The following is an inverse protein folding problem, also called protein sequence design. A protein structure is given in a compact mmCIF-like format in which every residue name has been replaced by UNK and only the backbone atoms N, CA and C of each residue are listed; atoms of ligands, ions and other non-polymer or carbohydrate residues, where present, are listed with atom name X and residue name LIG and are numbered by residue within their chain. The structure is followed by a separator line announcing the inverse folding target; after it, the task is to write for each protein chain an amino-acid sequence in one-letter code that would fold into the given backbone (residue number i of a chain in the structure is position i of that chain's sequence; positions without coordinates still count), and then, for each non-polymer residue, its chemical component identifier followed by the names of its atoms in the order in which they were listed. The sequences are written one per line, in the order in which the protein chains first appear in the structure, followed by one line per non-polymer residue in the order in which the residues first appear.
data_IF_275115917050
#
_entry.id   IF_275115917050
#
_cell.length_a   1.000
_cell.length_b   1.000
_cell.length_c   1.000
_cell.angle_alpha   90.00
_cell.angle_beta   90.00
_cell.angle_gamma   90.00
#
_symmetry.space_group_name_H-M   'P 1'
#
loop_
_entity.id
_entity.type
_entity.pdbx_description
1 polymer ?
#
# COMPACT_ATOMS: atom_id res chain seq x y z
N UNK A 1 -20.01 7.19 12.65
CA UNK A 1 -19.75 6.25 13.84
C UNK A 1 -18.11 5.76 14.46
N UNK A 2 -18.16 6.27 15.10
CA UNK A 2 -16.44 6.19 15.73
C UNK A 2 -16.75 4.47 16.17
N UNK A 3 -15.62 4.15 15.73
CA UNK A 3 -15.09 2.52 15.91
C UNK A 3 -13.93 2.67 16.77
N UNK A 4 -13.98 1.72 17.71
CA UNK A 4 -13.09 1.75 18.87
C UNK A 4 -11.66 1.87 18.78
N UNK A 5 -11.56 0.62 17.38
CA UNK A 5 -10.39 0.19 16.70
C UNK A 5 -9.62 2.14 16.36
N UNK A 6 -10.24 2.55 16.14
CA UNK A 6 -9.27 3.99 15.23
C UNK A 6 -9.97 5.03 16.74
N UNK A 7 -9.25 5.43 17.70
CA UNK A 7 -9.29 6.31 18.97
C UNK A 7 -8.40 7.91 18.45
N UNK A 8 -7.71 7.30 17.43
CA UNK A 8 -7.03 8.78 17.08
C UNK A 8 -7.64 9.58 15.26
N UNK A 9 -8.85 8.77 15.13
CA UNK A 9 -9.77 8.97 13.97
C UNK A 9 -10.39 10.76 13.94
N UNK A 10 -9.53 11.17 13.67
CA UNK A 10 -10.72 12.54 13.52
C UNK A 10 -11.52 12.55 12.45
N UNK A 11 -11.40 11.49 11.56
CA UNK A 11 -12.23 11.45 10.10
C UNK A 11 -12.80 10.49 9.86
N UNK A 12 -14.01 10.28 9.28
CA UNK A 12 -14.68 8.87 9.10
C UNK A 12 -15.33 8.86 7.45
N UNK A 13 -14.90 8.24 6.25
CA UNK A 13 -15.69 8.50 5.55
C UNK A 13 -16.19 6.89 5.01
N UNK A 14 -17.67 7.30 4.57
CA UNK A 14 -18.37 5.80 4.20
C UNK A 14 -17.83 5.80 2.65
N UNK A 15 -17.32 4.87 2.08
CA UNK A 15 -17.15 4.68 0.47
C UNK A 15 -17.61 3.13 0.32
N UNK A 16 -18.62 3.23 -0.72
CA UNK A 16 -18.71 1.78 -1.51
C UNK A 16 -19.25 0.86 -0.33
N UNK A 17 -20.12 1.54 0.91
CA UNK A 17 -20.00 0.48 2.33
C UNK A 17 -19.50 0.48 3.04
N UNK A 18 -18.44 0.61 2.89
CA UNK A 18 -17.19 0.36 4.20
C UNK A 18 -16.60 2.07 4.68
N UNK A 19 -16.22 1.48 5.59
CA UNK A 19 -15.68 3.06 6.65
C UNK A 19 -14.35 3.60 6.40
N UNK A 20 -13.96 4.14 5.98
CA UNK A 20 -12.27 4.78 5.86
C UNK A 20 -12.06 5.45 7.27
N UNK A 21 -11.37 5.46 7.96
CA UNK A 21 -10.50 5.76 8.89
C UNK A 21 -9.49 6.63 8.75
N UNK A 22 -9.49 8.20 9.29
CA UNK A 22 -8.49 8.81 8.64
C UNK A 22 -7.67 9.91 10.50
N UNK A 23 -6.95 10.40 10.02
CA UNK A 23 -6.11 11.59 11.25
C UNK A 23 -5.91 12.80 10.63
N UNK A 24 -5.78 14.10 10.52
CA UNK A 24 -5.53 15.14 10.36
C UNK A 24 -4.69 15.76 11.17
N UNK A 25 -3.50 16.19 10.71
CA UNK A 25 -2.59 16.79 11.62
C UNK A 25 -1.45 17.84 11.02
N UNK A 26 -0.61 18.39 11.75
CA UNK A 26 -0.31 19.70 10.53
C UNK A 26 0.81 19.22 9.29
N UNK A 27 0.94 17.74 9.60
CA UNK A 27 1.94 17.29 8.16
C UNK A 27 0.84 16.65 7.10
N UNK A 28 -0.20 16.42 7.68
CA UNK A 28 -1.01 16.10 6.47
C UNK A 28 -2.24 15.27 7.18
N UNK A 29 -3.09 14.31 5.94
CA UNK A 29 -3.73 13.43 6.29
C UNK A 29 -3.27 12.02 6.10
N UNK A 30 -3.78 10.97 7.31
CA UNK A 30 -3.31 9.39 7.16
C UNK A 30 -4.30 8.99 7.03
N UNK A 31 -4.10 7.74 6.63
CA UNK A 31 -5.30 6.78 6.57
C UNK A 31 -4.54 6.06 7.66
N UNK A 32 -5.71 6.03 8.52
CA UNK A 32 -5.54 4.77 9.52
C UNK A 32 -5.98 3.37 9.21
N UNK A 33 -6.80 3.12 8.46
CA UNK A 33 -7.49 1.94 7.98
C UNK A 33 -8.94 2.28 7.72
N UNK A 34 -9.21 0.81 7.27
CA UNK A 34 -11.13 0.87 6.86
C UNK A 34 -11.49 -0.43 8.00
N UNK A 35 -12.74 0.01 7.63
CA UNK A 35 -13.78 -1.11 8.49
C UNK A 35 -12.95 -1.22 9.41
N UNK A 36 -13.10 -3.07 9.88
CA UNK A 36 -11.81 -3.48 10.68
C UNK A 36 -10.37 -3.75 10.45
N UNK A 37 -9.89 -3.78 9.09
CA UNK A 37 -8.48 -3.47 9.09
C UNK A 37 -7.81 -2.26 9.54
N UNK A 38 -7.25 -2.51 10.26
CA UNK A 38 -5.80 -1.44 11.17
C UNK A 38 -4.80 -1.27 10.32
N UNK A 39 -4.60 -0.50 9.83
CA UNK A 39 -2.79 0.02 9.82
C UNK A 39 -1.95 -0.38 10.75
N UNK A 40 -1.21 -1.10 10.57
CA UNK A 40 -0.01 -1.13 11.54
C UNK A 40 0.92 0.62 12.20
N UNK A 41 1.04 0.94 10.17
CA UNK A 41 1.52 2.54 9.97
C UNK A 41 0.30 2.95 9.61
N UNK A 42 -0.01 4.31 10.10
CA UNK A 42 -0.64 4.92 9.42
C UNK A 42 -0.06 5.88 8.20
N UNK A 43 -0.97 5.33 6.78
CA UNK A 43 -0.10 5.59 5.87
C UNK A 43 -0.42 7.53 5.27
N UNK A 44 0.09 8.20 4.93
CA UNK A 44 -0.25 9.64 4.27
C UNK A 44 -0.39 9.60 3.22
N UNK A 45 -1.85 10.61 2.97
CA UNK A 45 -2.82 10.36 1.37
C UNK A 45 -2.62 11.56 0.70
N UNK A 46 -2.72 12.50 1.80
CA UNK A 46 -2.20 14.34 1.52
C UNK A 46 -1.51 14.88 2.44
N UNK A 47 -0.47 15.26 1.84
CA UNK A 47 0.73 16.15 2.49
C UNK A 47 0.16 17.79 3.24
N UNK A 48 1.26 17.98 3.91
CA UNK A 48 0.71 19.08 4.62
C UNK A 48 2.38 20.40 5.14
N UNK A 49 2.30 21.60 4.76
CA UNK A 49 1.22 22.24 3.95
C UNK A 49 1.05 21.86 2.27
N UNK A 50 0.36 22.21 1.35
CA UNK A 50 0.61 22.10 0.22
C UNK A 50 1.35 23.20 -1.03
N UNK A 51 2.42 23.17 -0.87
CA UNK A 51 3.17 24.77 -1.05
C UNK A 51 3.96 24.35 -2.40
N UNK A 52 3.79 24.77 -3.80
CA UNK A 52 4.53 24.77 -4.67
C UNK A 52 6.30 24.45 -4.13
N UNK A 53 6.69 23.30 -4.75
CA UNK A 53 8.21 23.00 -4.46
C UNK A 53 8.15 22.27 -3.05
N UNK A 54 7.27 22.12 -2.48
CA UNK A 54 7.49 21.07 -1.26
C UNK A 54 7.37 19.45 -1.54
N UNK A 55 8.49 18.43 -0.69
CA UNK A 55 8.13 17.15 -1.01
C UNK A 55 8.28 16.44 0.41
N UNK A 56 7.67 15.61 0.53
CA UNK A 56 7.43 14.43 1.18
C UNK A 56 7.66 13.35 0.76
N UNK A 57 8.24 12.80 2.19
CA UNK A 57 8.56 10.84 2.01
C UNK A 57 7.64 10.64 3.16
N UNK A 58 7.28 9.51 2.89
CA UNK A 58 6.30 8.64 3.65
C UNK A 58 6.79 7.22 3.52
N UNK A 59 6.98 6.60 4.56
CA UNK A 59 7.66 5.15 4.50
C UNK A 59 9.25 5.04 4.72
N UNK A 60 9.75 3.53 4.02
CA UNK A 60 8.88 2.44 3.72
C UNK A 60 8.15 2.13 4.94
N UNK A 61 7.13 1.83 5.08
CA UNK A 61 6.41 0.81 5.59
C UNK A 61 6.01 -0.79 5.51
N UNK A 62 5.88 -1.70 6.14
CA UNK A 62 5.40 -3.00 5.92
C UNK A 62 4.03 -2.44 5.76
N UNK A 63 2.93 -2.36 4.67
CA UNK A 63 1.80 -2.68 4.57
C UNK A 63 1.37 -4.58 4.89
N UNK A 64 2.18 -5.43 4.59
CA UNK A 64 1.91 -7.19 4.32
C UNK A 64 3.01 -7.79 5.23
N UNK A 65 3.19 -8.48 6.31
CA UNK A 65 4.04 -9.30 7.17
C UNK A 65 3.37 -9.99 7.69
N UNK A 66 3.11 -10.97 6.46
CA UNK A 66 2.29 -12.37 7.19
C UNK A 66 3.55 -13.67 6.83
N UNK A 67 3.03 -14.57 8.37
CA UNK A 67 3.71 -15.95 8.15
C UNK A 67 3.06 -16.94 7.87
N UNK A 68 3.16 -17.68 7.08
CA UNK A 68 1.92 -19.10 6.73
C UNK A 68 3.19 -20.36 7.08
N UNK A 69 2.40 -21.06 7.79
CA UNK A 69 3.16 -22.08 8.07
C UNK A 69 2.56 -23.47 7.03
N UNK A 70 3.23 -24.68 6.89
CA UNK A 70 2.96 -25.46 6.06
C UNK A 70 1.38 -26.59 6.66
N UNK A 71 1.55 -26.16 7.51
CA UNK A 71 0.15 -26.74 8.46
C UNK A 71 -1.11 -26.23 8.02
N UNK A 72 -0.58 -24.54 7.96
CA UNK A 72 -1.88 -23.72 7.57
C UNK A 72 -2.27 -24.18 6.11
N UNK A 73 -1.14 -24.02 5.31
CA UNK A 73 -1.51 -24.24 3.84
C UNK A 73 -2.24 -25.50 3.51
N UNK A 74 -1.84 -26.89 4.30
CA UNK A 74 -2.88 -27.98 4.34
C UNK A 74 -3.71 -28.07 4.58
N UNK A 75 -4.14 -27.08 5.50
CA UNK A 75 -5.71 -26.42 6.24
C UNK A 75 -6.77 -26.31 4.32
N UNK A 76 -5.98 -25.61 3.77
CA UNK A 76 -6.35 -25.22 2.06
C UNK A 76 -6.01 -26.57 0.83
N UNK A 77 -5.59 -27.64 1.72
CA UNK A 77 -5.11 -28.95 0.30
C UNK A 77 -4.26 -28.43 -0.67
N UNK A 78 -3.04 -27.40 -0.27
CA UNK A 78 -2.05 -27.03 -0.89
C UNK A 78 -0.53 -27.19 -0.13
N UNK A 79 0.58 -27.41 -0.53
CA UNK A 79 1.71 -27.76 0.52
C UNK A 79 2.47 -26.77 0.18
N UNK A 80 3.67 -26.06 0.78
CA UNK A 80 4.37 -25.25 0.69
C UNK A 80 5.56 -25.49 -0.72
N UNK A 81 5.55 -26.84 -1.29
CA UNK A 81 6.29 -27.33 -2.11
C UNK A 81 5.41 -27.48 -3.05
N UNK A 82 3.93 -27.62 -3.63
CA UNK A 82 3.03 -27.30 -4.10
C UNK A 82 3.25 -25.66 -4.80
N UNK A 83 3.22 -24.96 -3.93
CA UNK A 83 3.84 -23.72 -3.95
C UNK A 83 4.73 -23.08 -4.62
N UNK A 84 5.65 -23.92 -4.48
CA UNK A 84 7.29 -23.31 -5.48
C UNK A 84 7.03 -24.27 -6.53
N UNK A 85 6.03 -25.12 -6.80
CA UNK A 85 6.24 -26.17 -8.42
C UNK A 85 5.22 -24.81 -8.84
N UNK A 86 4.02 -24.21 -8.20
CA UNK A 86 3.34 -22.92 -9.40
C UNK A 86 4.24 -21.80 -9.56
N UNK A 87 5.29 -21.63 -8.68
CA UNK A 87 6.39 -20.88 -9.44
C UNK A 87 7.43 -21.11 -10.19
N UNK A 88 7.21 -22.48 -10.98
CA UNK A 88 8.44 -23.34 -11.04
C UNK A 88 9.48 -23.27 -10.45
N UNK A 89 9.39 -23.29 -9.32
CA UNK A 89 10.96 -24.04 -8.16
C UNK A 89 10.84 -25.45 -7.74
N UNK A 90 11.57 -25.49 -6.99
CA UNK A 90 11.55 -26.78 -6.23
C UNK A 90 12.33 -26.38 -5.16
N UNK A 91 12.44 -27.10 -4.01
CA UNK A 91 13.57 -27.00 -2.42
C UNK A 91 14.69 -26.71 -2.82
N UNK A 92 15.23 -27.58 -3.54
CA UNK A 92 16.67 -27.58 -4.54
C UNK A 92 16.80 -26.81 -5.11
N UNK A 93 16.13 -26.01 -6.13
CA UNK A 93 16.34 -24.95 -6.63
C UNK A 93 16.69 -23.74 -5.89
N UNK A 94 15.82 -23.44 -4.81
CA UNK A 94 15.76 -22.25 -3.97
C UNK A 94 17.38 -22.38 -2.83
N UNK A 95 17.52 -23.42 -2.53
CA UNK A 95 18.03 -23.97 -1.54
C UNK A 95 19.80 -24.39 -2.71
N UNK A 96 19.97 -24.32 -3.37
CA UNK A 96 20.85 -24.93 -3.76
C UNK A 96 21.44 -26.07 -3.66
N UNK A 97 20.44 -27.24 -2.92
CA UNK A 97 20.43 -28.65 -2.82
C UNK A 97 20.63 -28.66 -1.00
N UNK A 98 20.70 -27.68 -0.23
CA UNK A 98 21.31 -27.98 0.87
C UNK A 98 20.01 -28.28 1.95
N UNK A 99 18.83 -27.88 1.61
CA UNK A 99 17.68 -27.94 2.30
C UNK A 99 16.52 -28.61 1.60
N UNK A 100 15.14 -29.41 2.03
CA UNK A 100 14.79 -30.36 1.40
C UNK A 100 13.43 -30.31 1.71
N UNK A 101 12.74 -29.22 3.06
CA UNK A 101 11.40 -29.45 3.25
C UNK A 101 11.60 -28.01 3.83
N UNK A 102 10.43 -27.65 2.82
CA UNK A 102 9.94 -26.58 2.94
C UNK A 102 8.88 -26.42 4.18
N UNK A 103 8.99 -25.22 4.94
CA UNK A 103 8.30 -25.48 6.17
C UNK A 103 7.15 -24.33 6.55
N UNK A 104 7.82 -22.69 6.61
CA UNK A 104 7.03 -21.97 6.66
C UNK A 104 7.28 -21.06 5.29
N UNK A 105 6.52 -19.97 5.31
CA UNK A 105 6.87 -19.25 3.82
C UNK A 105 6.69 -17.90 4.63
N UNK A 106 7.12 -16.50 4.31
CA UNK A 106 6.93 -15.27 5.13
C UNK A 106 6.54 -14.49 3.88
N UNK A 107 5.80 -13.46 3.42
CA UNK A 107 5.22 -12.81 2.91
C UNK A 107 5.42 -11.47 3.22
N UNK A 108 6.46 -10.84 2.61
CA UNK A 108 6.78 -8.88 3.18
C UNK A 108 6.01 -8.47 1.98
N UNK A 109 5.38 -7.38 1.66
CA UNK A 109 5.21 -6.06 0.94
C UNK A 109 5.59 -5.63 2.06
N UNK A 110 6.23 -4.08 1.04
CA UNK A 110 6.50 -3.04 1.76
C UNK A 110 6.14 -1.37 0.58
N UNK A 111 5.68 -0.34 1.44
CA UNK A 111 5.78 0.86 0.87
C UNK A 111 6.09 1.90 0.96
N UNK A 112 6.31 2.54 -0.31
CA UNK A 112 7.14 4.03 -0.20
C UNK A 112 6.67 4.86 -1.15
N UNK A 113 6.41 5.95 -0.50
CA UNK A 113 5.54 7.36 -1.26
C UNK A 113 6.81 8.66 -0.98
N UNK A 114 6.68 8.89 -2.50
CA UNK A 114 6.99 10.33 -2.20
C UNK A 114 6.57 11.15 -2.79
N UNK A 115 6.64 12.38 -2.48
CA UNK A 115 5.11 13.39 -3.36
C UNK A 115 5.92 14.95 -3.38
N UNK A 116 5.39 15.26 -4.29
CA UNK A 116 6.16 16.44 -5.16
C UNK A 116 5.03 17.03 -5.29
N UNK A 117 4.70 18.79 -4.75
CA UNK A 117 4.18 19.90 -5.40
C UNK A 117 4.27 20.27 -6.34
N UNK A 118 4.54 19.97 -7.74
CA UNK A 118 5.20 20.06 -8.62
C UNK A 118 4.40 21.49 -9.93
N UNK A 119 3.24 21.42 -9.64
CA UNK A 119 2.22 22.65 -10.29
C UNK A 119 1.52 23.16 -9.52
N UNK A 120 1.77 24.70 -9.30
CA UNK A 120 0.29 25.83 -9.52
C UNK A 120 -0.08 26.37 -10.32
N UNK A 121 -1.45 26.53 -10.20
CA UNK A 121 -2.05 27.37 -11.49
C UNK A 121 -3.82 26.96 -11.78
N UNK A 122 -4.48 27.25 -12.11
CA UNK A 122 -5.89 27.31 -12.52
C UNK A 122 -6.44 26.41 -13.49
N UNK A 123 -7.48 25.33 -12.55
CA UNK A 123 -7.96 24.26 -12.99
C UNK A 123 -9.66 25.09 -13.66
N UNK A 124 -10.05 24.88 -14.77
CA UNK A 124 -11.04 24.82 -15.87
C UNK A 124 -11.65 23.96 -15.42
N UNK A 125 -12.90 23.95 -15.12
CA UNK A 125 -14.28 22.73 -15.40
C UNK A 125 -15.61 23.37 -15.49
N UNK A 126 -16.48 22.68 -16.14
CA UNK A 126 -17.47 23.00 -16.41
C UNK A 126 -18.13 24.02 -15.56
N UNK A 127 -18.23 23.06 -14.24
CA UNK A 127 -18.42 24.58 -12.80
C UNK A 127 -17.90 25.54 -12.55
N UNK A 128 -16.85 26.21 -13.39
CA UNK A 128 -15.78 27.43 -12.69
C UNK A 128 -14.02 26.89 -13.12
N UNK A 129 -13.66 27.81 -12.54
CA UNK A 129 -12.10 28.41 -12.80
C UNK A 129 -11.60 28.14 -11.30
N UNK A 130 -10.64 26.98 -10.64
CA UNK A 130 -10.43 27.17 -9.28
C UNK A 130 -8.53 27.27 -9.61
N UNK A 131 -8.48 28.07 -8.41
CA UNK A 131 -7.15 27.61 -8.29
C UNK A 131 -6.45 26.79 -7.45
N UNK A 132 -5.89 25.89 -7.60
CA UNK A 132 -5.31 24.66 -7.10
C UNK A 132 -3.66 24.17 -7.16
N UNK A 133 -3.22 23.50 -6.93
CA UNK A 133 -1.95 22.69 -6.58
C UNK A 133 -1.91 21.53 -7.53
N UNK A 134 -1.26 20.97 -7.93
CA UNK A 134 -1.31 19.70 -8.02
C UNK A 134 0.48 19.05 -7.60
N UNK A 135 0.05 17.72 -6.85
CA UNK A 135 0.81 16.73 -6.18
C UNK A 135 1.17 16.11 -6.89
N UNK A 136 2.57 15.36 -7.53
CA UNK A 136 2.81 14.22 -8.47
C UNK A 136 3.14 13.39 -6.55
N UNK A 137 2.47 11.78 -7.02
CA UNK A 137 2.98 10.72 -5.88
C UNK A 137 3.41 10.10 -6.75
N UNK A 138 4.73 9.76 -6.01
CA UNK A 138 5.26 8.31 -6.49
C UNK A 138 5.50 7.17 -5.88
N UNK A 139 4.56 5.88 -5.55
CA UNK A 139 4.52 4.91 -4.59
C UNK A 139 4.93 3.95 -5.54
N UNK A 140 6.10 3.34 -4.73
CA UNK A 140 6.91 2.17 -4.65
C UNK A 140 6.22 0.91 -3.83
N UNK A 141 6.03 -0.20 -4.36
CA UNK A 141 5.72 -1.21 -3.34
C UNK A 141 6.31 -2.15 -4.03
N UNK A 142 7.44 -2.74 -2.80
CA UNK A 142 8.36 -3.83 -2.64
C UNK A 142 7.94 -4.64 -2.23
N UNK A 143 7.89 -6.04 -2.97
CA UNK A 143 7.29 -7.38 -2.25
C UNK A 143 8.38 -8.87 -2.87
N UNK A 144 8.44 -8.71 -1.42
CA UNK A 144 9.37 -9.84 -1.28
C UNK A 144 8.89 -11.65 -0.53
N UNK A 145 9.45 -12.08 -0.66
CA UNK A 145 9.15 -13.69 -0.07
C UNK A 145 10.48 -14.11 0.24
N UNK A 146 10.36 -15.10 1.26
CA UNK A 146 10.94 -16.06 2.18
C UNK A 146 10.69 -17.39 2.25
N UNK A 147 11.09 -18.57 2.51
CA UNK A 147 10.73 -19.79 2.71
C UNK A 147 11.27 -19.97 3.81
N UNK A 148 11.17 -20.59 5.23
CA UNK A 148 11.77 -21.53 6.14
C UNK A 148 12.12 -23.01 5.49
N UNK A 149 13.06 -23.16 5.27
CA UNK A 149 13.48 -24.63 4.84
C UNK A 149 14.36 -25.49 6.37
N UNK A 150 14.03 -26.41 6.45
CA UNK A 150 14.60 -27.58 7.38
C UNK A 150 15.92 -28.22 6.22
N UNK A 151 16.52 -28.49 6.96
CA UNK A 151 17.84 -29.59 6.22
C UNK A 151 17.44 -30.91 7.42
N UNK A 152 17.04 -31.81 7.10
CA UNK A 152 16.41 -33.25 7.47
C UNK A 152 17.61 -33.94 7.71
N UNK A 153 19.02 -33.50 7.28
CA UNK A 153 19.96 -34.77 7.21
C UNK A 153 20.94 -34.16 8.28
N UNK A 154 21.68 -32.58 7.93
CA UNK A 154 22.58 -32.10 9.18
C UNK A 154 21.88 -31.25 10.19
N UNK A 155 21.01 -30.52 9.97
CA UNK A 155 20.46 -29.44 10.45
C UNK A 155 20.98 -27.98 10.13
N UNK A 156 21.99 -28.64 9.51
CA UNK A 156 23.11 -27.01 9.63
C UNK A 156 22.66 -25.86 9.14
N UNK A 157 21.82 -26.66 7.42
CA UNK A 157 21.59 -25.21 6.54
C UNK A 157 19.66 -25.02 6.29
N UNK A 158 19.41 -25.44 7.70
CA UNK A 158 18.21 -24.59 7.96
C UNK A 158 18.03 -23.44 8.35
N UNK A 159 16.95 -22.99 7.55
CA UNK A 159 17.10 -21.50 7.97
C UNK A 159 16.17 -20.44 6.53
N UNK A 160 16.00 -19.60 6.29
CA UNK A 160 15.23 -18.79 5.59
C UNK A 160 16.24 -18.34 4.12
N UNK A 161 15.07 -18.42 3.13
CA UNK A 161 15.88 -18.28 2.14
C UNK A 161 14.95 -17.88 0.82
N UNK A 162 15.41 -16.96 0.12
CA UNK A 162 14.67 -15.90 -0.36
C UNK A 162 14.13 -16.62 -1.97
N UNK A 163 13.01 -16.13 -2.22
CA UNK A 163 12.21 -16.80 -3.20
C UNK A 163 12.75 -16.11 -4.61
N UNK A 164 12.96 -15.83 -5.40
CA UNK A 164 12.55 -15.13 -6.61
C UNK A 164 11.62 -14.84 -7.47
N UNK A 165 11.36 -13.73 -8.01
CA UNK A 165 9.85 -13.72 -9.16
C UNK A 165 9.19 -12.75 -8.14
N UNK A 166 9.85 -11.86 -6.90
CA UNK A 166 8.88 -10.76 -6.56
C UNK A 166 9.27 -9.55 -7.11
N UNK A 167 8.45 -9.05 -7.16
CA UNK A 167 8.93 -7.60 -8.08
C UNK A 167 8.75 -6.42 -7.00
N UNK A 168 9.69 -5.21 -7.85
CA UNK A 168 9.25 -3.85 -7.19
C UNK A 168 8.28 -3.29 -8.70
N UNK A 169 7.18 -2.72 -7.86
CA UNK A 169 6.27 -2.04 -8.82
C UNK A 169 6.55 -0.56 -8.19
N UNK A 170 6.14 0.73 -9.42
CA UNK A 170 6.09 2.08 -8.97
C UNK A 170 5.06 2.60 -9.57
N UNK A 171 4.44 3.23 -8.74
CA UNK A 171 2.92 4.01 -10.02
C UNK A 171 3.11 5.70 -9.68
N UNK A 172 2.82 6.17 -10.80
CA UNK A 172 2.98 7.58 -10.75
C UNK A 172 1.36 8.16 -10.69
N UNK A 173 1.37 8.75 -9.77
CA UNK A 173 -0.52 9.46 -9.10
C UNK A 173 -0.66 10.92 -9.39
N UNK A 174 -1.12 11.69 -9.92
CA UNK A 174 -1.72 13.20 -9.63
C UNK A 174 -2.36 13.43 -9.32
N UNK A 175 -2.85 14.54 -8.57
CA UNK A 175 -3.80 15.02 -7.46
C UNK A 175 -3.68 16.10 -7.74
N UNK A 176 -5.23 17.08 -7.65
CA UNK A 176 -5.08 18.28 -7.77
C UNK A 176 -5.74 18.85 -6.54
N UNK A 177 -5.23 19.45 -5.56
CA UNK A 177 -6.32 19.96 -4.77
C UNK A 177 -6.27 21.82 -4.66
N UNK A 178 -7.83 22.04 -4.31
CA UNK A 178 -8.01 23.74 -4.39
C UNK A 178 -8.73 23.86 -2.93
N UNK A 179 -8.11 25.34 -2.66
CA UNK A 179 -8.35 25.70 -1.32
C UNK A 179 -9.46 26.61 -1.48
N UNK A 180 -10.36 26.76 -2.53
CA UNK A 180 -11.98 27.28 -3.15
C UNK A 180 -12.65 27.00 -1.79
N UNK A 181 -13.35 27.69 -1.50
CA UNK A 181 -14.38 27.21 0.00
C UNK A 181 -15.47 27.89 -0.74
N UNK A 182 -15.52 28.23 -1.91
CA UNK A 182 -17.06 28.15 -2.45
C UNK A 182 -17.35 26.97 -3.34
N UNK A 183 -16.38 26.26 -3.60
CA UNK A 183 -16.80 25.02 -3.96
C UNK A 183 -16.32 24.00 -2.89
N UNK A 184 -17.73 22.69 -3.19
CA UNK A 184 -17.43 21.52 -2.66
C UNK A 184 -16.12 20.34 -3.42
N UNK A 185 -15.61 21.00 -3.70
CA UNK A 185 -14.17 20.22 -4.23
C UNK A 185 -13.09 19.77 -3.68
N UNK A 186 -13.13 18.64 -3.54
CA UNK A 186 -12.37 17.80 -3.64
C UNK A 186 -11.25 17.24 -4.32
N UNK A 187 -10.61 16.57 -4.17
CA UNK A 187 -9.45 15.90 -5.29
C UNK A 187 -10.19 15.33 -6.61
N UNK A 188 -9.92 15.71 -7.80
CA UNK A 188 -9.74 14.90 -8.92
C UNK A 188 -8.33 14.38 -9.43
N UNK A 189 -8.71 13.29 -9.41
CA UNK A 189 -7.12 12.15 -9.62
C UNK A 189 -7.14 11.74 -11.49
N UNK A 190 -6.25 12.30 -11.39
CA UNK A 190 -6.02 11.94 -13.16
C UNK A 190 -4.86 11.15 -13.01
N UNK A 191 -5.23 10.21 -12.69
CA UNK A 191 -3.87 8.66 -12.91
C UNK A 191 -3.53 8.54 -14.14
N UNK A 192 -2.60 8.54 -15.06
CA UNK A 192 -1.93 8.20 -16.09
C UNK A 192 -1.28 7.50 -15.90
N UNK A 193 -1.56 5.99 -15.86
CA UNK A 193 -1.24 4.47 -15.70
C UNK A 193 -1.00 4.14 -17.17
N UNK A 194 0.05 3.35 -17.69
CA UNK A 194 0.37 2.74 -18.22
C UNK A 194 -0.03 1.09 -17.61
N UNK A 195 -1.14 0.53 -17.76
CA UNK A 195 -1.51 -0.69 -17.72
C UNK A 195 -2.37 -0.68 -16.10
N UNK A 196 -4.33 -0.43 -16.75
CA UNK A 196 -5.30 -0.55 -15.47
C UNK A 196 -5.25 -1.76 -15.68
N UNK A 197 -5.23 -2.80 -14.99
CA UNK A 197 -6.32 -3.78 -14.59
C UNK A 197 -6.43 -4.10 -13.11
N UNK A 198 -7.55 -3.35 -12.91
CA UNK A 198 -8.16 -3.68 -11.37
C UNK A 198 -7.76 -3.16 -10.36
N UNK A 199 -7.78 -2.23 -10.12
CA UNK A 199 -7.91 -1.19 -8.61
C UNK A 199 -8.90 -0.23 -8.88
N UNK A 200 -9.75 -0.58 -8.08
CA UNK A 200 -11.52 0.52 -7.79
C UNK A 200 -10.44 1.72 -6.88
N UNK A 201 -10.51 2.74 -7.62
CA UNK A 201 -10.05 4.10 -6.89
C UNK A 201 -10.68 4.23 -5.65
N UNK A 202 -9.91 3.62 -4.37
CA UNK A 202 -10.18 4.45 -3.04
C UNK A 202 -10.19 6.11 -2.73
N UNK A 203 -9.80 6.51 -3.62
CA UNK A 203 -9.62 7.91 -3.11
C UNK A 203 -10.67 9.39 -4.01
N UNK A 204 -11.79 8.54 -4.72
CA UNK A 204 -12.86 9.40 -5.11
C UNK A 204 -13.35 9.50 -3.64
N UNK A 205 -13.39 9.72 -2.74
CA UNK A 205 -14.73 10.16 -1.85
C UNK A 205 -13.55 10.39 -0.25
N UNK A 206 -12.27 10.09 -0.43
CA UNK A 206 -11.42 10.47 0.38
C UNK A 206 -11.17 12.53 0.80
N UNK A 207 -12.25 13.30 -0.21
CA UNK A 207 -11.72 14.17 -0.28
C UNK A 207 -13.00 15.48 -0.11
N UNK A 208 -14.38 14.94 0.29
CA UNK A 208 -15.36 16.10 1.15
C UNK A 208 -14.62 16.77 1.78
N UNK A 209 -13.32 16.40 2.62
CA UNK A 209 -13.34 16.75 3.89
C UNK A 209 -12.33 18.00 4.52
N UNK A 210 -11.49 18.57 3.49
CA UNK A 210 -10.57 19.56 3.66
C UNK A 210 -11.51 20.97 3.99
N UNK A 211 -12.47 20.93 4.53
CA UNK A 211 -13.69 21.85 5.08
C UNK A 211 -13.62 22.13 6.65
#
# INVERSE_FOLDING_TARGET
PFNSNYPSADVCIMDNGEFIYANKNSNGIYLLGTGDSILQNPLLIVPLPLTFGASFVDGPYAIVDSVITNTQMQQANITLNDFLLFQGLTPASVTNGLAHVADTLRALSEVEQNFLVDADGSMILPMGTFDCVRVRQEMTTNTSGSIYFIDTISGSNSGWYPIPGFSSETDILYHWFSNDQNTNFSLIELGFCGNFLTGKSIFNTLLLLLK
#
